data_IF_084590245507
#
_entry.id   IF_084590245507
#
_cell.length_a   1.000
_cell.length_b   1.000
_cell.length_c   1.000
_cell.angle_alpha   90.00
_cell.angle_beta   90.00
_cell.angle_gamma   90.00
#
_symmetry.space_group_name_H-M   'P 1'
#
loop_
_entity.id
_entity.type
_entity.pdbx_description
1 polymer ?
#
# COMPACT_ATOMS: atom_id res chain seq x y z
N UNK A 1 16.30 -19.26 0.24
CA UNK A 1 15.10 -19.70 1.47
C UNK A 1 13.95 -19.21 1.58
N UNK A 2 12.87 -19.86 0.78
CA UNK A 2 11.69 -18.63 1.04
C UNK A 2 10.90 -19.25 2.31
N UNK A 3 10.93 -18.05 3.22
CA UNK A 3 9.94 -17.91 3.66
C UNK A 3 8.19 -17.70 3.36
N UNK A 4 7.97 -19.28 4.18
CA UNK A 4 6.43 -19.16 3.75
C UNK A 4 6.23 -18.27 4.36
N UNK A 5 5.22 -17.16 3.76
CA UNK A 5 4.75 -16.02 3.85
C UNK A 5 2.87 -16.57 4.45
N UNK A 6 2.77 -16.95 5.74
CA UNK A 6 1.15 -16.97 6.06
C UNK A 6 0.71 -16.27 5.67
N UNK A 7 -0.46 -16.35 4.66
CA UNK A 7 -1.47 -16.17 4.76
C UNK A 7 -2.22 -14.96 5.44
N UNK A 8 -2.54 -13.68 5.49
CA UNK A 8 -3.23 -12.33 6.31
C UNK A 8 -4.40 -13.09 6.13
N UNK A 9 -5.43 -13.67 7.68
CA UNK A 9 -6.48 -14.17 7.63
C UNK A 9 -7.41 -12.47 7.92
N UNK A 10 -8.71 -12.42 7.40
CA UNK A 10 -9.80 -11.22 7.64
C UNK A 10 -9.59 -11.02 8.95
N UNK A 11 -9.05 -9.70 9.42
CA UNK A 11 -9.55 -9.28 10.78
C UNK A 11 -11.43 -9.62 11.01
N UNK A 12 -11.15 -10.33 12.64
CA UNK A 12 -12.75 -10.62 13.03
C UNK A 12 -14.08 -9.59 12.43
N UNK A 13 -13.25 -8.20 12.99
CA UNK A 13 -14.70 -7.24 13.09
C UNK A 13 -15.01 -6.97 11.34
N UNK A 14 -14.14 -7.48 10.66
CA UNK A 14 -14.45 -7.36 8.68
C UNK A 14 -15.29 -8.21 8.58
N UNK A 15 -15.55 -9.63 9.55
CA UNK A 15 -16.17 -10.75 8.72
C UNK A 15 -17.46 -10.42 9.17
N UNK A 16 -18.29 -10.76 7.64
CA UNK A 16 -19.90 -10.21 7.61
C UNK A 16 -20.59 -8.93 6.99
N UNK A 17 -19.31 -7.65 7.06
CA UNK A 17 -19.85 -6.50 6.70
C UNK A 17 -19.05 -6.32 5.61
N UNK A 18 -17.75 -7.48 4.79
CA UNK A 18 -17.29 -6.94 3.42
C UNK A 18 -17.69 -9.00 2.69
N UNK A 19 -17.97 -8.88 1.79
CA UNK A 19 -18.61 -9.98 0.78
C UNK A 19 -16.85 -10.41 0.36
N UNK A 20 -15.92 -11.44 0.41
CA UNK A 20 -14.89 -11.68 -0.58
C UNK A 20 -14.60 -11.92 -2.02
N UNK A 21 -16.54 -11.53 -2.65
CA UNK A 21 -16.21 -11.83 -3.94
C UNK A 21 -16.67 -10.80 -4.85
N UNK A 22 -17.45 -9.55 -3.65
CA UNK A 22 -17.78 -8.29 -4.40
C UNK A 22 -17.00 -6.79 -4.21
N UNK A 23 -15.18 -7.13 -4.64
CA UNK A 23 -14.68 -6.45 -3.95
C UNK A 23 -12.90 -6.35 -4.17
N UNK A 24 -12.46 -5.13 -3.67
CA UNK A 24 -11.24 -5.19 -3.89
C UNK A 24 -10.57 -4.51 -2.26
N UNK A 25 -9.50 -5.17 -1.78
CA UNK A 25 -8.95 -4.66 -0.79
C UNK A 25 -8.12 -3.00 -1.54
N UNK A 26 -7.65 -2.06 -0.93
CA UNK A 26 -7.39 -1.38 -1.34
C UNK A 26 -6.41 -0.49 -0.56
N UNK A 27 -5.12 -0.54 -0.46
CA UNK A 27 -4.28 -0.32 0.51
C UNK A 27 -3.97 1.42 0.23
N UNK A 28 -4.10 2.58 0.98
CA UNK A 28 -3.63 3.74 0.99
C UNK A 28 -2.75 4.39 2.16
N UNK A 29 -1.52 5.41 1.77
CA UNK A 29 -0.65 6.02 2.49
C UNK A 29 -1.25 7.13 2.20
N UNK A 30 -1.79 7.74 3.57
CA UNK A 30 -1.41 9.41 3.84
C UNK A 30 -0.30 9.87 4.86
N UNK A 31 -0.44 11.12 4.28
CA UNK A 31 0.52 12.14 5.33
C UNK A 31 -0.74 13.11 6.37
N UNK A 32 -0.63 13.39 7.28
CA UNK A 32 -1.24 14.71 7.84
C UNK A 32 -0.36 15.15 8.80
N UNK A 33 -0.86 16.70 8.94
CA UNK A 33 -0.28 17.15 10.27
C UNK A 33 -0.32 16.48 11.59
N UNK A 34 0.71 16.80 12.66
CA UNK A 34 0.19 16.24 13.94
C UNK A 34 -0.54 17.16 14.88
N UNK A 35 -2.34 16.97 14.71
CA UNK A 35 -2.69 18.27 15.21
C UNK A 35 -2.06 18.75 16.77
N UNK A 36 -1.35 18.32 17.45
CA UNK A 36 -1.13 18.47 18.26
C UNK A 36 -0.01 19.38 18.49
N UNK A 37 1.01 19.84 17.43
CA UNK A 37 2.21 20.56 16.65
C UNK A 37 1.86 21.70 16.38
N UNK A 38 2.38 22.97 16.93
CA UNK A 38 2.16 24.39 16.71
C UNK A 38 2.51 24.83 15.22
N UNK A 39 3.46 24.35 14.74
CA UNK A 39 3.50 24.07 13.27
C UNK A 39 2.60 23.03 12.18
N UNK A 40 1.73 23.78 11.21
CA UNK A 40 0.35 22.98 10.72
C UNK A 40 0.97 21.88 9.56
N UNK A 41 2.16 22.43 9.10
CA UNK A 41 3.47 21.66 8.66
C UNK A 41 3.89 20.83 8.74
N UNK A 42 4.68 20.49 10.15
CA UNK A 42 5.64 19.87 10.89
C UNK A 42 5.51 19.57 12.17
N UNK A 43 5.66 18.34 12.93
CA UNK A 43 5.93 17.05 12.48
C UNK A 43 4.40 16.87 12.04
N UNK A 44 4.79 15.33 11.00
CA UNK A 44 3.35 14.86 10.58
C UNK A 44 3.31 13.66 10.70
N UNK A 45 2.22 12.77 11.00
CA UNK A 45 1.93 10.93 11.12
C UNK A 45 1.78 10.80 9.64
N UNK A 46 2.35 9.49 9.37
CA UNK A 46 2.45 8.50 8.05
C UNK A 46 1.17 7.92 8.42
N UNK A 47 -0.40 7.91 7.93
CA UNK A 47 -1.39 6.63 8.32
C UNK A 47 -1.09 5.71 7.13
N UNK A 48 -1.23 4.76 7.41
CA UNK A 48 -1.60 3.68 6.45
C UNK A 48 -2.95 2.77 6.55
N UNK A 49 -4.00 3.08 5.56
CA UNK A 49 -5.08 2.64 6.30
C UNK A 49 -5.67 1.44 4.71
N UNK A 50 -6.41 0.43 5.41
CA UNK A 50 -6.96 -0.79 4.25
C UNK A 50 -8.19 -0.10 4.13
N UNK A 51 -9.08 -0.34 3.12
CA UNK A 51 -10.53 -0.03 2.58
C UNK A 51 -10.67 -0.89 1.88
N UNK A 52 -12.25 -1.43 1.77
CA UNK A 52 -13.26 -2.06 0.68
C UNK A 52 -13.72 -1.12 -0.33
N UNK A 53 -12.79 -1.75 -1.48
CA UNK A 53 -13.95 -0.63 -2.66
C UNK A 53 -14.67 -2.12 -3.01
N UNK A 54 -16.18 -1.29 -3.45
CA UNK A 54 -17.15 -2.74 -3.76
C UNK A 54 -16.66 -2.68 -5.48
N UNK A 55 -17.45 -3.74 -6.18
CA UNK A 55 -16.89 -4.40 -7.46
C UNK A 55 -18.06 -4.82 -8.23
N UNK A 56 -18.87 -4.27 -9.12
CA UNK A 56 -19.65 -5.14 -9.87
C UNK A 56 -18.99 -6.07 -10.61
N UNK A 57 -19.76 -7.41 -10.76
CA UNK A 57 -19.10 -8.43 -11.27
C UNK A 57 -18.62 -8.42 -13.28
N UNK A 58 -19.50 -7.04 -13.53
CA UNK A 58 -19.34 -6.87 -15.09
C UNK A 58 -18.18 -5.74 -15.24
N UNK A 59 -17.89 -4.69 -13.86
CA UNK A 59 -16.89 -3.92 -14.15
C UNK A 59 -15.16 -3.82 -14.79
N UNK A 60 -15.17 -3.46 -15.22
CA UNK A 60 -13.24 -3.34 -15.51
C UNK A 60 -12.81 -4.21 -14.26
N UNK A 61 -11.89 -4.69 -14.37
CA UNK A 61 -11.56 -5.05 -13.26
C UNK A 61 -10.29 -4.17 -12.31
N UNK A 62 -10.15 -3.75 -11.32
CA UNK A 62 -8.81 -2.56 -10.51
C UNK A 62 -7.42 -3.03 -10.89
N UNK A 63 -7.23 -4.38 -11.20
CA UNK A 63 -6.10 -4.64 -10.62
C UNK A 63 -5.06 -4.47 -11.99
N UNK A 64 -6.00 -3.30 -13.22
CA UNK A 64 -5.18 -3.39 -14.76
C UNK A 64 -5.37 -4.40 -15.21
N UNK A 65 -5.84 -5.52 -15.27
CA UNK A 65 -5.67 -6.67 -16.24
C UNK A 65 -6.52 -6.56 -17.32
N UNK A 66 -7.03 -5.38 -17.71
CA UNK A 66 -8.40 -4.91 -18.71
C UNK A 66 -9.11 -5.95 -18.92
N UNK A 67 -9.65 -6.77 -18.00
CA UNK A 67 -10.48 -7.97 -18.16
C UNK A 67 -12.00 -7.27 -17.08
N UNK A 68 -13.24 -7.87 -17.20
CA UNK A 68 -14.08 -7.50 -16.15
C UNK A 68 -13.97 -8.23 -14.81
N UNK A 69 -14.54 -8.05 -13.40
CA UNK A 69 -13.52 -8.32 -12.63
C UNK A 69 -14.56 -10.08 -12.03
N UNK A 70 -15.52 -10.59 -12.77
CA UNK A 70 -15.81 -11.77 -12.59
C UNK A 70 -15.14 -12.84 -13.41
N UNK A 71 -14.24 -11.75 -14.79
CA UNK A 71 -13.44 -12.90 -15.64
C UNK A 71 -12.00 -12.82 -14.58
N UNK A 72 -12.03 -11.82 -13.63
CA UNK A 72 -10.26 -11.29 -12.93
C UNK A 72 -10.25 -11.82 -11.83
N UNK A 73 -10.37 -10.91 -11.10
CA UNK A 73 -10.32 -11.00 -9.19
C UNK A 73 -11.31 -11.84 -8.30
N UNK A 74 -12.33 -11.80 -8.88
CA UNK A 74 -13.38 -12.56 -8.39
C UNK A 74 -12.81 -13.82 -8.44
N UNK A 75 -12.87 -14.68 -9.01
CA UNK A 75 -12.47 -15.70 -9.15
C UNK A 75 -11.04 -16.84 -8.88
N UNK A 76 -10.00 -15.26 -7.92
CA UNK A 76 -9.05 -15.88 -6.83
C UNK A 76 -9.43 -16.16 -5.55
N UNK A 77 -9.17 -16.97 -5.16
CA UNK A 77 -8.92 -17.43 -3.73
C UNK A 77 -8.75 -16.51 -3.42
N UNK A 78 -7.20 -15.74 -3.10
CA UNK A 78 -6.51 -14.67 -2.70
C UNK A 78 -6.97 -13.55 -3.14
N UNK A 79 -7.37 -12.54 -2.02
CA UNK A 79 -7.33 -11.10 -2.18
C UNK A 79 -5.89 -10.55 -2.47
N UNK A 80 -5.81 -10.02 -3.28
CA UNK A 80 -4.45 -9.15 -3.81
C UNK A 80 -4.98 -7.71 -3.30
N UNK A 81 -4.10 -7.32 -2.35
CA UNK A 81 -4.63 -5.39 -2.34
C UNK A 81 -4.06 -4.40 -3.44
N UNK A 82 -4.78 -3.84 -3.81
CA UNK A 82 -4.25 -2.96 -4.51
C UNK A 82 -4.03 -1.51 -4.18
N UNK A 83 -3.15 -0.73 -4.74
CA UNK A 83 -3.42 0.75 -4.39
C UNK A 83 -3.20 1.74 -5.25
N UNK A 84 -3.84 2.97 -5.13
CA UNK A 84 -4.03 3.64 -6.20
C UNK A 84 -3.20 4.22 -7.10
N UNK A 85 -2.89 4.78 -8.05
CA UNK A 85 -2.14 5.10 -8.93
C UNK A 85 -1.81 6.47 -8.98
N UNK A 86 -1.11 7.53 -9.18
CA UNK A 86 -0.36 8.84 -9.02
C UNK A 86 -1.49 9.48 -9.47
N UNK A 87 -2.12 10.76 -8.58
CA UNK A 87 -3.03 11.20 -9.12
C UNK A 87 -4.65 10.42 -9.03
N UNK A 88 -4.63 9.81 -8.50
CA UNK A 88 -5.81 8.31 -8.35
C UNK A 88 -6.35 8.06 -9.67
N UNK A 89 -5.28 8.10 -10.91
CA UNK A 89 -5.56 7.65 -12.10
C UNK A 89 -5.86 6.08 -12.55
N UNK A 90 -6.38 5.69 -11.67
CA UNK A 90 -7.00 4.18 -11.71
C UNK A 90 -5.67 3.94 -10.22
N UNK A 91 -5.71 2.21 -10.53
CA UNK A 91 -4.84 1.04 -9.49
C UNK A 91 -3.67 0.19 -9.74
N UNK A 92 -3.05 0.09 -9.42
CA UNK A 92 -1.85 -1.12 -9.59
C UNK A 92 -2.46 -2.25 -8.36
N UNK A 93 -1.77 -3.48 -8.21
CA UNK A 93 -1.53 -4.36 -7.67
C UNK A 93 -0.31 -3.88 -6.78
N UNK A 94 -0.91 -3.93 -5.16
CA UNK A 94 0.64 -3.89 -4.25
C UNK A 94 1.79 -4.56 -4.05
N UNK A 95 2.94 -4.28 -4.75
CA UNK A 95 4.13 -4.85 -4.58
C UNK A 95 5.16 -3.93 -3.62
N UNK A 96 5.06 -3.80 -2.51
CA UNK A 96 5.59 -3.34 -1.49
C UNK A 96 7.38 -3.48 -2.27
N UNK A 97 8.21 -2.37 -2.06
CA UNK A 97 9.73 -2.66 -2.69
C UNK A 97 10.51 -1.28 -2.21
N UNK A 98 11.64 -1.37 -2.49
CA UNK A 98 12.43 -0.79 -1.53
C UNK A 98 13.87 -0.38 -2.91
N UNK A 99 14.40 0.78 -3.77
CA UNK A 99 15.45 1.58 -3.81
C UNK A 99 16.23 2.00 -2.72
N UNK A 100 17.60 1.56 -2.95
CA UNK A 100 18.60 1.65 -1.69
C UNK A 100 19.74 2.38 -2.67
N UNK A 101 19.92 3.72 -2.70
CA UNK A 101 21.56 4.13 -3.28
C UNK A 101 22.32 4.40 -1.69
N UNK A 102 23.56 4.22 -2.34
CA UNK A 102 24.85 4.07 -1.24
C UNK A 102 25.42 5.34 -1.78
N UNK A 103 26.09 6.05 -0.63
CA UNK A 103 26.83 7.58 -1.25
C UNK A 103 26.31 8.20 -1.59
N UNK A 104 25.03 8.57 -1.68
CA UNK A 104 24.44 9.68 -1.75
C UNK A 104 24.86 11.21 -1.54
N UNK A 105 25.15 12.00 -2.52
CA UNK A 105 25.52 13.73 -2.12
C UNK A 105 24.51 13.99 -1.05
N UNK A 106 24.62 13.99 0.18
CA UNK A 106 23.56 14.45 1.10
C UNK A 106 22.86 16.26 0.63
N UNK A 107 23.87 16.94 0.90
CA UNK A 107 23.42 18.40 0.50
C UNK A 107 23.19 18.09 -0.42
N UNK A 108 23.43 18.09 -1.92
CA UNK A 108 22.98 18.09 -3.08
C UNK A 108 21.27 17.75 -3.34
N UNK A 109 20.58 16.35 -2.63
CA UNK A 109 19.76 15.48 -2.80
C UNK A 109 18.97 16.56 -2.07
N UNK A 110 19.48 16.94 -0.57
CA UNK A 110 18.52 18.12 0.25
C UNK A 110 17.96 19.18 -0.89
N UNK A 111 19.10 20.14 -1.35
CA UNK A 111 18.61 21.04 -2.06
C UNK A 111 17.63 21.18 -3.51
N UNK A 112 17.96 19.81 -4.06
CA UNK A 112 17.27 19.65 -5.05
C UNK A 112 15.74 19.19 -4.84
N UNK A 113 15.93 17.93 -3.35
CA UNK A 113 14.04 17.63 -3.71
C UNK A 113 13.53 18.26 -2.73
N UNK A 114 14.24 19.46 -2.04
CA UNK A 114 13.56 20.29 -0.98
C UNK A 114 12.78 21.47 -2.15
N UNK A 115 13.11 21.57 -3.08
CA UNK A 115 12.46 22.60 -4.12
C UNK A 115 11.39 21.90 -5.15
N UNK A 116 11.11 20.65 -5.48
CA UNK A 116 10.25 19.92 -6.32
C UNK A 116 8.90 20.29 -5.93
N UNK A 117 7.88 20.71 -6.47
CA UNK A 117 6.45 20.43 -6.14
C UNK A 117 5.54 19.57 -5.83
N UNK A 118 6.59 18.31 -7.08
CA UNK A 118 6.03 17.09 -6.58
C UNK A 118 6.81 16.10 -5.39
N UNK A 119 7.22 16.65 -4.73
CA UNK A 119 7.73 16.46 -3.08
C UNK A 119 7.39 17.10 -1.84
N UNK A 120 7.15 16.63 -1.15
CA UNK A 120 6.77 17.30 0.26
C UNK A 120 7.67 16.64 0.85
N UNK A 121 8.77 18.00 1.80
CA UNK A 121 9.98 17.69 2.62
C UNK A 121 8.90 17.27 4.00
N UNK A 122 9.49 16.40 4.66
CA UNK A 122 8.39 16.24 6.25
C UNK A 122 9.14 16.06 7.40
N UNK A 123 10.43 16.02 7.19
CA UNK A 123 11.64 16.34 8.09
C UNK A 123 12.96 16.27 7.51
N UNK A 124 13.15 17.75 8.10
CA UNK A 124 14.54 18.52 7.46
C UNK A 124 15.59 18.34 8.49
N UNK A 125 15.35 17.54 8.99
CA UNK A 125 16.78 17.74 10.17
C UNK A 125 17.69 17.30 9.99
N UNK A 126 19.17 17.75 10.79
CA UNK A 126 20.53 17.26 9.97
C UNK A 126 20.73 16.03 9.89
N UNK A 127 19.89 15.18 10.31
CA UNK A 127 20.33 13.69 10.70
C UNK A 127 19.65 12.53 9.83
N UNK A 128 18.41 13.46 9.60
CA UNK A 128 17.13 12.47 8.26
C UNK A 128 16.93 13.37 7.72
N UNK A 129 16.28 13.16 6.04
CA UNK A 129 15.35 13.84 5.68
C UNK A 129 14.72 13.08 4.71
N UNK A 130 13.78 13.45 4.80
CA UNK A 130 12.41 12.66 4.75
C UNK A 130 11.72 13.70 3.51
N UNK A 131 11.00 12.76 2.51
CA UNK A 131 10.05 12.87 1.36
C UNK A 131 8.94 12.17 0.95
N UNK A 132 7.88 13.40 0.70
CA UNK A 132 6.69 11.81 0.06
C UNK A 132 6.26 12.43 -1.32
N UNK A 133 6.43 11.16 -2.17
CA UNK A 133 5.70 11.74 -3.11
C UNK A 133 4.39 11.75 -3.40
N UNK A 134 3.30 12.87 -2.88
CA UNK A 134 2.25 13.47 -3.17
C UNK A 134 1.72 13.45 -4.48
N UNK A 135 2.66 13.94 -5.31
CA UNK A 135 1.97 14.19 -6.98
C UNK A 135 2.24 15.63 -7.50
N UNK A 136 1.33 16.58 -8.22
CA UNK A 136 1.30 17.84 -8.73
C UNK A 136 -0.06 17.62 -9.91
N UNK A 137 -1.31 18.65 -9.05
CA UNK A 137 -1.78 18.90 -7.54
C UNK A 137 -1.61 17.65 -6.65
N UNK A 138 -0.81 17.95 -5.55
CA UNK A 138 -1.47 16.66 -4.61
C UNK A 138 -3.20 16.49 -4.24
N UNK A 139 -3.37 15.21 -3.83
CA UNK A 139 -4.42 14.56 -3.76
C UNK A 139 -4.62 15.01 -2.41
N UNK A 140 -5.86 15.50 -1.99
CA UNK A 140 -6.25 15.49 -0.62
C UNK A 140 -7.67 14.80 -0.04
N UNK A 141 -7.86 14.26 0.90
CA UNK A 141 -9.42 13.92 1.41
C UNK A 141 -8.77 14.08 2.97
N UNK A 142 -10.54 13.79 3.61
CA UNK A 142 -10.58 13.89 5.10
C UNK A 142 -9.65 13.19 5.95
N UNK A 143 -8.18 11.82 5.69
CA UNK A 143 -7.87 11.22 6.00
C UNK A 143 -6.48 12.07 5.91
N UNK A 144 -6.23 13.07 4.86
CA UNK A 144 -4.88 13.94 4.95
C UNK A 144 -4.94 13.97 3.48
N UNK A 145 -3.48 14.51 3.20
CA UNK A 145 -2.78 14.16 1.99
C UNK A 145 -1.99 12.94 1.23
N UNK A 146 -2.49 11.92 -0.07
CA UNK A 146 -2.34 10.71 -0.47
C UNK A 146 -0.55 10.77 -0.65
N UNK A 147 -0.01 9.17 -0.56
CA UNK A 147 1.36 9.84 -0.27
C UNK A 147 1.34 8.27 -1.15
N UNK A 148 1.91 8.17 -2.53
CA UNK A 148 2.43 7.78 -3.42
C UNK A 148 3.75 6.61 -3.17
N UNK A 149 4.83 7.25 -2.48
CA UNK A 149 5.96 6.51 -2.10
C UNK A 149 6.70 7.99 -1.35
N UNK A 150 8.02 7.19 -0.76
CA UNK A 150 9.07 7.91 0.10
C UNK A 150 10.07 7.92 -0.55
N UNK A 151 11.22 8.61 -0.06
CA UNK A 151 12.35 8.96 -0.15
C UNK A 151 13.18 9.46 1.02
N UNK A 152 14.21 8.73 1.48
CA UNK A 152 14.32 9.01 3.11
C UNK A 152 16.40 8.86 2.92
N UNK A 153 16.76 10.17 3.11
CA UNK A 153 17.77 10.50 3.31
C UNK A 153 18.72 10.14 4.68
N UNK A 154 19.14 9.12 4.95
CA UNK A 154 19.76 8.47 6.08
C UNK A 154 21.31 9.28 6.15
N UNK A 155 21.17 9.55 7.87
CA UNK A 155 22.82 10.17 8.21
C UNK A 155 23.92 9.55 7.43
N UNK A 156 23.83 8.40 7.35
CA UNK A 156 25.18 7.43 6.75
C UNK A 156 25.15 7.82 5.23
N UNK A 157 24.82 8.70 4.75
CA UNK A 157 24.75 9.35 3.05
C UNK A 157 23.85 8.03 2.68
N UNK A 158 23.30 6.95 3.03
CA UNK A 158 22.15 6.16 2.24
C UNK A 158 20.76 6.77 1.82
N UNK A 159 20.46 6.52 0.35
CA UNK A 159 18.77 7.29 0.24
C UNK A 159 18.77 6.31 -0.18
N UNK A 160 17.31 5.72 0.80
CA UNK A 160 16.18 4.95 0.73
C UNK A 160 15.07 5.36 -0.08
N UNK A 161 14.91 4.86 -1.14
CA UNK A 161 13.14 5.20 -2.07
C UNK A 161 12.06 3.84 -1.32
N UNK A 162 10.62 4.12 -1.48
CA UNK A 162 9.80 2.95 -1.12
C UNK A 162 8.41 3.48 -1.55
N UNK A 163 7.91 2.06 -2.28
CA UNK A 163 6.99 2.27 -2.79
C UNK A 163 6.07 1.15 -2.99
N UNK A 164 4.46 1.22 -3.16
CA UNK A 164 3.40 0.16 -3.05
C UNK A 164 2.98 -0.35 -4.18
N UNK A 165 3.72 -0.23 -5.49
CA UNK A 165 3.52 -0.96 -6.76
C UNK A 165 4.61 -0.48 -7.53
N UNK A 166 5.16 -1.48 -8.58
CA UNK A 166 5.85 -1.27 -9.93
C UNK A 166 5.86 0.33 -10.59
N UNK A 167 4.29 0.48 -10.62
CA UNK A 167 4.21 1.58 -11.42
C UNK A 167 4.43 2.59 -11.00
N UNK A 168 4.60 2.58 -9.26
CA UNK A 168 4.66 3.87 -8.25
C UNK A 168 6.17 3.96 -8.06
N UNK A 169 6.74 3.08 -8.02
CA UNK A 169 8.79 3.01 -7.96
C UNK A 169 9.06 3.58 -8.92
N UNK A 170 8.67 2.95 -10.16
CA UNK A 170 8.84 3.83 -11.66
C UNK A 170 9.03 5.20 -11.67
N UNK A 171 7.82 5.61 -11.39
CA UNK A 171 8.05 7.15 -11.57
C UNK A 171 8.72 7.59 -10.47
N UNK A 172 8.32 7.19 -9.39
CA UNK A 172 9.60 7.48 -8.39
C UNK A 172 11.49 7.77 -8.93
N UNK A 173 11.75 6.62 -9.48
CA UNK A 173 12.61 6.37 -9.37
C UNK A 173 13.05 7.67 -10.84
N UNK A 174 11.85 7.63 -11.89
CA UNK A 174 12.32 8.50 -12.98
C UNK A 174 12.00 10.06 -12.09
N UNK A 175 11.39 10.34 -11.56
CA UNK A 175 11.75 11.97 -10.84
C UNK A 175 13.39 11.99 -10.03
N UNK A 176 13.73 11.05 -9.42
CA UNK A 176 14.68 11.24 -9.01
C UNK A 176 15.86 10.91 -9.97
N UNK A 177 16.15 10.21 -10.89
CA UNK A 177 16.63 10.31 -12.20
C UNK A 177 16.66 11.83 -12.76
N UNK A 178 15.65 13.05 -12.92
CA UNK A 178 15.22 13.67 -13.08
C UNK A 178 16.21 14.74 -12.18
N UNK A 179 15.56 14.74 -11.04
CA UNK A 179 16.33 15.79 -9.88
C UNK A 179 17.75 15.23 -9.67
N UNK A 180 18.20 14.47 -9.67
CA UNK A 180 19.51 14.03 -8.91
C UNK A 180 20.31 13.09 -9.68
N UNK A 181 19.80 12.19 -10.85
CA UNK A 181 20.69 11.31 -11.60
C UNK A 181 22.06 11.45 -11.47
N UNK A 182 22.68 12.44 -11.80
CA UNK A 182 24.00 13.25 -11.80
C UNK A 182 24.81 12.81 -10.34
N UNK A 183 23.94 12.19 -9.40
CA UNK A 183 24.57 12.12 -8.30
C UNK A 183 23.87 11.09 -7.56
N UNK A 184 23.22 10.10 -7.99
CA UNK A 184 22.76 8.97 -7.61
C UNK A 184 23.83 7.70 -8.40
N UNK A 185 24.46 6.82 -7.62
CA UNK A 185 24.56 5.44 -8.50
C UNK A 185 23.49 4.50 -8.83
N UNK A 186 23.91 3.53 -9.45
CA UNK A 186 22.56 2.34 -9.38
C UNK A 186 22.18 1.80 -7.91
N UNK A 187 21.10 1.67 -7.67
CA UNK A 187 19.80 1.42 -7.07
C UNK A 187 20.40 -0.49 -6.96
N UNK A 188 20.47 -0.55 -5.54
CA UNK A 188 19.57 -1.78 -5.25
C UNK A 188 18.47 -1.78 -4.44
N UNK A 189 17.85 -3.01 -5.98
CA UNK A 189 16.10 -3.15 -5.75
C UNK A 189 16.03 -3.73 -4.12
N UNK A 190 15.28 -4.32 -3.89
CA UNK A 190 14.57 -5.42 -2.59
C UNK A 190 12.93 -5.19 -3.00
N UNK A 191 12.34 -6.49 -2.52
CA UNK A 191 10.67 -6.21 -2.55
C UNK A 191 10.93 -7.58 -1.72
N UNK A 192 9.27 -6.60 -0.52
CA UNK A 192 8.83 -7.54 -0.07
C UNK A 192 7.86 -8.79 -0.92
N UNK A 193 7.53 -9.80 0.04
CA UNK A 193 6.43 -10.22 -0.29
C UNK A 193 4.88 -9.72 -0.27
N UNK A 194 4.42 -9.94 -1.99
CA UNK A 194 3.12 -8.52 -1.97
C UNK A 194 2.26 -9.29 -0.92
N UNK A 195 1.19 -8.65 -0.06
CA UNK A 195 -0.01 -9.08 0.57
C UNK A 195 -0.88 -10.21 0.00
N UNK A 196 -1.30 -11.24 0.28
CA UNK A 196 -2.23 -11.68 -0.03
C UNK A 196 -2.87 -12.08 1.17
N UNK A 197 -4.23 -12.32 1.01
CA UNK A 197 -5.58 -12.38 2.11
C UNK A 197 -6.24 -13.51 1.73
N UNK A 198 -6.42 -14.79 2.46
CA UNK A 198 -7.33 -15.45 2.17
C UNK A 198 -8.79 -14.95 2.36
N UNK A 199 -9.76 -15.02 0.88
CA UNK A 199 -11.39 -14.62 1.08
C UNK A 199 -11.65 -15.83 2.12
N UNK A 200 -11.83 -16.97 2.12
CA UNK A 200 -12.33 -18.07 2.66
C UNK A 200 -11.77 -18.64 4.28
N UNK A 201 -10.62 -18.11 4.87
CA UNK A 201 -10.27 -18.54 5.89
C UNK A 201 -11.05 -18.05 7.24
N UNK A 202 -12.27 -17.82 7.10
CA UNK A 202 -13.54 -18.07 8.54
C UNK A 202 -14.45 -18.90 8.21
N UNK A 203 -14.76 -19.62 6.80
CA UNK A 203 -16.33 -20.06 6.91
C UNK A 203 -15.84 -21.54 7.63
N UNK A 204 -14.45 -22.26 7.89
CA UNK A 204 -14.50 -23.54 8.46
C UNK A 204 -14.34 -23.27 9.75
N UNK A 205 -15.53 -23.38 10.66
CA UNK A 205 -16.37 -24.03 11.54
C UNK A 205 -17.54 -23.39 12.59
N UNK A 206 -18.60 -23.99 11.71
CA UNK A 206 -19.91 -24.15 12.22
C UNK A 206 -20.41 -25.15 11.99
N UNK A 207 -19.51 -26.24 12.94
CA UNK A 207 -20.24 -27.74 12.39
C UNK A 207 -21.40 -27.75 13.34
N UNK A 208 -22.36 -27.79 13.04
CA UNK A 208 -23.94 -27.89 13.43
C UNK A 208 -23.73 -29.01 13.93
N UNK A 209 -23.73 -29.19 15.54
CA UNK A 209 -23.43 -30.78 16.05
C UNK A 209 -24.98 -31.61 15.08
N UNK A 210 -24.52 -32.42 14.39
CA UNK A 210 -25.62 -33.37 14.38
C UNK A 210 -26.22 -34.01 15.52
N UNK A 211 -27.43 -33.59 15.36
CA UNK A 211 -28.47 -34.11 16.59
C UNK A 211 -28.38 -35.31 16.72
N UNK A 212 -27.92 -36.07 17.39
CA UNK A 212 -28.20 -37.39 17.72
C UNK A 212 -29.80 -37.61 17.93
N UNK A 213 -30.06 -38.94 16.88
CA UNK A 213 -31.45 -39.14 16.57
C UNK A 213 -32.41 -39.68 17.63
N UNK A 214 -33.14 -39.31 17.86
CA UNK A 214 -34.06 -39.73 19.21
C UNK A 214 -34.33 -41.27 18.75
N UNK A 215 -33.85 -42.21 19.70
CA UNK A 215 -34.46 -43.20 19.06
C UNK A 215 -35.96 -43.86 19.92
N UNK A 216 -36.64 -43.47 19.41
CA UNK A 216 -38.63 -43.97 19.97
C UNK A 216 -38.25 -45.34 19.92
N UNK A 217 -38.00 -45.86 21.08
CA UNK A 217 -38.54 -47.47 21.22
C UNK A 217 -39.89 -47.48 21.71
N UNK A 218 -40.85 -48.17 20.75
CA UNK A 218 -42.33 -48.33 20.95
C UNK A 218 -41.48 -49.54 21.59
N UNK A 219 -42.56 -50.07 22.18
CA UNK A 219 -43.61 -51.51 22.68
C UNK A 219 -43.83 -51.26 24.04
N UNK A 220 -45.61 -51.29 23.63
CA UNK A 220 -46.29 -52.72 23.86
C UNK A 220 -45.97 -53.44 25.48
#
# INVERSE_FOLDING_TARGET
>A
MSKYVTPLSMPPELSGLIDPDAGFLCLTTYWRPNPQDPDPEMPGQKLTMSSYIPALSTQPCLCGSGKSYRACCQRQRMWRPICPNLGRRGYSLAAPQAATFHQADGPAIRERLTTDARLRCVDTSPVSSFWLLWGHPPVEDQYGILCFGDIELKQNHTLVVSAMSDLRMRILLDVLDELAGGCLGEPLMSHDPAPTIDKLARQARAQVPKGTPQRVRRRQ
#
